data_IF_037163210485
#
_entry.id   IF_037163210485
#
_cell.length_a   1.000
_cell.length_b   1.000
_cell.length_c   1.000
_cell.angle_alpha   90.00
_cell.angle_beta   90.00
_cell.angle_gamma   90.00
#
_symmetry.space_group_name_H-M   'P 1'
#
loop_
_entity.id
_entity.type
_entity.pdbx_description
1 polymer ?
#
# COMPACT_ATOMS: atom_id res chain seq x y z
N UNK A 1 7.34 -14.27 -4.96
CA UNK A 1 6.78 -14.75 -6.07
C UNK A 1 7.46 -14.84 -6.77
N UNK A 2 7.97 -16.02 -7.75
CA UNK A 2 9.35 -15.83 -8.68
C UNK A 2 8.30 -16.38 -10.05
N UNK A 3 8.41 -15.01 -11.13
CA UNK A 3 7.86 -15.67 -12.63
C UNK A 3 8.41 -16.46 -13.47
N UNK A 4 8.04 -17.27 -13.91
CA UNK A 4 8.90 -18.70 -14.74
C UNK A 4 9.42 -17.71 -16.01
N UNK A 5 8.43 -17.09 -16.51
CA UNK A 5 9.10 -15.98 -17.49
C UNK A 5 8.62 -14.60 -17.52
N UNK A 6 9.36 -13.77 -17.74
CA UNK A 6 8.80 -12.57 -18.10
C UNK A 6 8.43 -12.27 -19.20
N UNK A 7 6.95 -12.03 -20.12
CA UNK A 7 7.07 -11.29 -20.95
C UNK A 7 6.31 -10.11 -20.63
N UNK A 8 6.24 -9.49 -22.53
CA UNK A 8 5.41 -8.23 -23.11
C UNK A 8 4.63 -8.29 -23.85
N UNK A 9 3.29 -7.75 -23.88
CA UNK A 9 2.73 -7.82 -25.22
C UNK A 9 3.14 -7.39 -26.64
N UNK A 10 3.91 -6.75 -26.34
CA UNK A 10 4.74 -5.95 -27.51
C UNK A 10 6.00 -6.63 -28.62
N UNK A 11 6.63 -7.97 -28.02
CA UNK A 11 6.91 -9.11 -27.83
C UNK A 11 6.65 -9.55 -29.22
N UNK A 12 5.18 -9.55 -29.24
CA UNK A 12 3.99 -10.19 -30.01
C UNK A 12 3.06 -9.51 -31.24
N UNK A 13 3.69 -8.04 -31.04
CA UNK A 13 2.90 -6.72 -31.83
C UNK A 13 2.98 -7.23 -33.41
N UNK A 14 3.92 -8.15 -34.16
CA UNK A 14 4.07 -8.37 -35.42
C UNK A 14 3.06 -9.39 -35.31
N UNK A 15 2.93 -10.33 -34.78
CA UNK A 15 2.24 -11.81 -34.40
C UNK A 15 0.63 -11.01 -34.55
N UNK A 16 0.77 -10.06 -33.39
CA UNK A 16 -0.61 -9.67 -33.05
C UNK A 16 -1.43 -8.90 -34.69
N UNK A 17 -0.35 -8.13 -35.41
CA UNK A 17 -0.54 -7.57 -36.78
C UNK A 17 -1.09 -8.40 -37.92
N UNK A 18 -0.28 -9.74 -37.80
CA UNK A 18 -0.46 -10.83 -38.56
C UNK A 18 -2.20 -11.28 -38.62
N UNK A 19 -2.32 -11.42 -37.29
CA UNK A 19 -4.13 -12.05 -37.16
C UNK A 19 -4.91 -10.74 -37.43
N UNK A 20 -4.19 -9.89 -37.44
CA UNK A 20 -5.02 -8.19 -37.61
C UNK A 20 -5.41 -8.48 -39.28
N UNK A 21 -4.59 -8.76 -40.04
CA UNK A 21 -4.47 -8.69 -41.48
C UNK A 21 -5.14 -9.95 -41.97
N UNK A 22 -4.83 -11.23 -41.45
CA UNK A 22 -5.91 -12.28 -41.79
C UNK A 22 -7.08 -12.71 -41.21
N UNK A 23 -7.49 -11.72 -40.66
CA UNK A 23 -9.12 -11.40 -40.25
C UNK A 23 -9.43 -10.26 -41.24
N UNK A 24 -9.08 -9.37 -41.88
CA UNK A 24 -9.13 -8.66 -42.85
C UNK A 24 -9.60 -9.41 -44.17
N UNK A 25 -8.37 -10.37 -44.29
CA UNK A 25 -8.15 -11.60 -45.65
C UNK A 25 -9.54 -12.45 -45.74
N UNK A 26 -10.07 -12.42 -44.28
CA UNK A 26 -11.49 -13.40 -43.90
C UNK A 26 -12.78 -12.63 -44.01
N UNK A 27 -12.73 -11.77 -44.05
CA UNK A 27 -14.02 -10.83 -43.95
C UNK A 27 -14.57 -10.49 -42.80
N UNK A 28 -13.80 -11.03 -41.68
CA UNK A 28 -13.95 -11.18 -40.06
C UNK A 28 -13.81 -9.56 -39.61
N UNK A 29 -13.18 -8.53 -39.66
CA UNK A 29 -12.77 -7.44 -39.75
C UNK A 29 -13.23 -6.49 -40.68
N UNK A 30 -12.96 -5.19 -40.75
CA UNK A 30 -13.18 -4.01 -41.28
C UNK A 30 -12.26 -2.71 -41.03
N UNK A 31 -12.18 -1.68 -41.90
CA UNK A 31 -11.96 -0.21 -41.09
C UNK A 31 -12.75 0.47 -41.54
N UNK A 32 -12.59 1.57 -40.20
CA UNK A 32 -13.69 2.51 -39.86
C UNK A 32 -13.11 3.63 -39.56
N UNK A 33 -14.19 4.51 -40.36
CA UNK A 33 -13.58 5.92 -40.19
C UNK A 33 -14.26 7.02 -39.43
N UNK A 34 -15.55 5.83 -39.18
CA UNK A 34 -16.44 6.99 -38.60
C UNK A 34 -16.04 8.12 -37.22
N UNK A 35 -16.87 9.20 -36.97
CA UNK A 35 -16.11 10.15 -35.59
C UNK A 35 -16.46 9.08 -34.56
N UNK A 36 -15.54 8.99 -33.45
CA UNK A 36 -15.67 8.36 -32.47
C UNK A 36 -17.18 8.80 -31.63
N UNK A 37 -18.00 9.77 -31.45
CA UNK A 37 -19.07 10.36 -31.13
C UNK A 37 -19.97 9.23 -32.02
N UNK A 38 -20.07 9.49 -33.14
CA UNK A 38 -20.89 8.98 -33.90
C UNK A 38 -20.86 7.58 -33.91
N UNK A 39 -19.91 6.82 -33.72
CA UNK A 39 -19.13 5.53 -34.05
C UNK A 39 -20.08 5.07 -32.71
N UNK A 40 -20.04 5.72 -31.06
CA UNK A 40 -20.61 5.62 -30.21
C UNK A 40 -22.21 5.24 -30.21
N UNK A 41 -22.69 6.25 -31.05
CA UNK A 41 -24.00 6.44 -31.10
C UNK A 41 -24.73 4.87 -32.08
N UNK A 42 -23.58 4.69 -33.11
CA UNK A 42 -24.27 3.70 -33.94
C UNK A 42 -24.08 2.33 -33.01
N UNK A 43 -23.17 2.06 -32.15
CA UNK A 43 -23.27 0.87 -31.80
C UNK A 43 -24.48 0.62 -30.21
N UNK A 44 -24.80 2.18 -29.80
CA UNK A 44 -26.03 2.27 -28.68
C UNK A 44 -27.05 2.18 -29.73
N UNK A 45 -27.29 2.22 -30.81
CA UNK A 45 -28.78 2.13 -31.71
C UNK A 45 -28.49 1.10 -32.62
N UNK A 46 -27.78 0.08 -32.45
CA UNK A 46 -27.17 -1.43 -32.76
C UNK A 46 -27.63 -1.05 -34.46
N UNK A 47 -26.90 -0.05 -35.15
CA UNK A 47 -26.38 0.29 -36.57
C UNK A 47 -25.35 0.12 -37.21
N UNK A 48 -24.99 -0.49 -38.10
CA UNK A 48 -23.77 -1.15 -38.72
C UNK A 48 -23.58 0.30 -39.74
N UNK A 49 -21.83 0.46 -39.51
CA UNK A 49 -20.81 1.34 -40.52
C UNK A 49 -21.40 1.31 -41.52
N UNK A 50 -21.37 2.26 -42.10
CA UNK A 50 -21.22 2.46 -43.88
C UNK A 50 -20.06 1.87 -44.26
N UNK A 51 -19.08 1.31 -43.39
CA UNK A 51 -17.85 0.99 -44.34
C UNK A 51 -17.82 -1.10 -43.76
N UNK A 52 -18.78 -1.45 -43.08
CA UNK A 52 -19.29 -2.70 -42.67
C UNK A 52 -18.77 -3.80 -43.87
N UNK A 53 -19.41 -3.55 -44.71
CA UNK A 53 -19.94 -4.57 -46.34
C UNK A 53 -18.34 -4.51 -46.90
N UNK A 54 -17.12 -3.19 -46.52
CA UNK A 54 -16.05 -2.81 -47.61
C UNK A 54 -15.18 -4.52 -48.03
N UNK A 55 -14.59 -4.65 -49.37
CA UNK A 55 -14.00 -5.34 -49.62
C UNK A 55 -12.77 -5.74 -49.17
N UNK A 56 -12.37 -6.67 -48.75
CA UNK A 56 -10.93 -7.28 -48.19
C UNK A 56 -9.64 -6.29 -48.77
N UNK A 57 -9.74 -5.66 -50.31
CA UNK A 57 -8.71 -5.77 -50.69
C UNK A 57 -8.57 -4.02 -50.09
N UNK A 58 -9.59 -2.98 -50.26
CA UNK A 58 -9.86 -2.02 -49.87
C UNK A 58 -9.53 -1.73 -48.40
N UNK A 59 -10.25 -2.81 -47.21
CA UNK A 59 -9.74 -2.93 -46.31
C UNK A 59 -8.35 -2.91 -45.68
N UNK A 60 -7.42 -3.80 -47.08
CA UNK A 60 -6.04 -3.84 -46.09
C UNK A 60 -5.30 -2.38 -46.62
N UNK A 61 -5.73 -1.89 -47.83
CA UNK A 61 -5.49 -0.48 -48.04
C UNK A 61 -5.34 0.44 -46.68
N UNK A 62 -6.42 0.52 -46.50
CA UNK A 62 -6.78 1.48 -45.57
C UNK A 62 -5.82 1.27 -43.87
N UNK A 63 -5.89 -0.07 -43.46
CA UNK A 63 -5.15 -0.56 -42.53
C UNK A 63 -3.62 -0.17 -42.87
N UNK A 64 -3.42 -0.54 -43.84
CA UNK A 64 -1.71 -0.17 -44.24
C UNK A 64 -1.70 1.33 -44.18
N UNK A 65 -2.59 2.08 -44.82
CA UNK A 65 -2.67 3.67 -44.38
C UNK A 65 -2.59 3.98 -42.95
N UNK A 66 -3.54 3.49 -41.63
CA UNK A 66 -3.44 3.53 -40.54
C UNK A 66 -1.85 2.79 -39.99
N UNK A 67 -1.82 1.94 -40.56
CA UNK A 67 -0.23 1.64 -39.85
C UNK A 67 0.84 2.67 -40.65
N UNK A 68 0.68 3.66 -41.32
CA UNK A 68 1.58 4.32 -41.61
C UNK A 68 2.11 5.26 -41.04
N UNK A 69 1.29 5.62 -40.11
CA UNK A 69 0.86 6.66 -39.02
C UNK A 69 1.07 8.13 -39.57
N UNK A 70 0.89 8.43 -40.80
CA UNK A 70 0.25 9.46 -41.51
C UNK A 70 -1.01 10.07 -40.87
N UNK A 71 -1.42 11.70 -41.03
CA UNK A 71 -2.29 12.00 -40.41
C UNK A 71 -3.78 11.57 -41.22
N UNK A 72 -3.44 10.95 -42.72
CA UNK A 72 -4.84 10.34 -43.17
C UNK A 72 -5.13 8.91 -42.78
N UNK A 73 -4.22 8.43 -42.03
CA UNK A 73 -4.11 7.05 -41.10
C UNK A 73 -5.30 6.96 -40.03
N UNK A 74 -5.16 8.32 -39.47
CA UNK A 74 -5.54 8.83 -38.12
C UNK A 74 -7.38 8.38 -37.69
N UNK A 75 -7.92 8.66 -38.67
CA UNK A 75 -9.39 8.40 -38.70
C UNK A 75 -10.07 6.90 -38.93
N UNK A 76 -8.69 6.54 -39.33
CA UNK A 76 -9.31 4.87 -39.56
C UNK A 76 -8.87 4.07 -38.04
N UNK A 77 -9.95 2.96 -37.79
CA UNK A 77 -9.50 1.89 -36.84
C UNK A 77 -10.07 0.40 -37.39
N UNK A 78 -9.41 -0.32 -36.95
CA UNK A 78 -9.91 -1.72 -37.65
C UNK A 78 -10.99 -2.14 -36.41
N UNK A 79 -11.96 -2.90 -36.98
CA UNK A 79 -13.56 -3.13 -36.42
C UNK A 79 -13.25 -4.70 -36.29
N UNK A 80 -13.76 -5.81 -34.96
CA UNK A 80 -14.25 -6.60 -35.75
C UNK A 80 -15.47 -6.64 -35.90
N UNK A 81 -16.04 -7.44 -36.99
CA UNK A 81 -17.33 -7.89 -38.08
C UNK A 81 -17.86 -8.93 -36.75
N UNK A 82 -18.81 -8.51 -35.83
CA UNK A 82 -19.35 -9.34 -34.96
C UNK A 82 -21.21 -9.07 -35.05
N UNK A 83 -21.71 -9.38 -33.74
CA UNK A 83 -22.92 -8.95 -33.89
C UNK A 83 -23.72 -7.40 -33.08
N UNK A 84 -24.11 -6.61 -34.14
CA UNK A 84 -24.09 -5.29 -33.90
C UNK A 84 -25.78 -5.14 -32.86
N UNK A 85 -26.77 -6.47 -33.31
CA UNK A 85 -28.08 -6.83 -32.74
C UNK A 85 -27.60 -7.33 -31.07
N UNK A 86 -26.77 -7.49 -30.64
CA UNK A 86 -26.41 -8.00 -29.29
C UNK A 86 -26.93 -7.01 -28.35
N UNK A 87 -27.35 -8.23 -26.93
CA UNK A 87 -27.74 -7.08 -25.97
C UNK A 87 -26.15 -6.69 -25.29
N UNK A 88 -24.96 -7.48 -25.31
CA UNK A 88 -23.63 -7.59 -25.02
C UNK A 88 -22.99 -6.63 -25.78
N UNK A 89 -22.95 -5.10 -25.24
CA UNK A 89 -22.38 -3.66 -26.38
C UNK A 89 -20.99 -4.59 -26.64
N UNK A 90 -19.91 -5.13 -25.69
CA UNK A 90 -19.05 -5.56 -26.58
C UNK A 90 -19.09 -6.52 -27.24
N UNK A 91 -20.03 -6.87 -27.79
CA UNK A 91 -19.65 -7.48 -29.10
C UNK A 91 -20.35 -6.86 -30.22
N UNK A 92 -20.58 -5.84 -30.15
CA UNK A 92 -20.99 -4.37 -30.98
C UNK A 92 -19.94 -4.37 -32.07
N UNK A 93 -19.34 -4.61 -32.88
CA UNK A 93 -18.40 -4.53 -33.39
C UNK A 93 -17.04 -4.17 -33.13
N UNK A 94 -16.56 -4.16 -31.53
CA UNK A 94 -15.03 -3.58 -31.12
C UNK A 94 -14.31 -3.29 -31.91
N UNK A 95 -13.67 -2.19 -31.60
CA UNK A 95 -12.36 -1.87 -31.98
C UNK A 95 -11.53 -2.42 -31.54
N UNK A 96 -10.43 -3.25 -32.37
CA UNK A 96 -9.47 -4.03 -31.91
C UNK A 96 -7.96 -3.52 -32.62
N UNK A 97 -7.98 -2.24 -33.52
CA UNK A 97 -6.47 -1.79 -34.02
C UNK A 97 -6.56 -0.26 -33.64
N UNK A 98 -5.47 0.44 -33.68
CA UNK A 98 -5.28 1.76 -33.93
C UNK A 98 -4.27 2.32 -33.78
N UNK A 99 -4.39 3.79 -34.68
CA UNK A 99 -3.34 4.33 -35.18
C UNK A 99 -3.00 5.38 -33.43
N UNK A 100 -1.58 5.29 -33.10
CA UNK A 100 -0.79 5.86 -32.45
C UNK A 100 0.47 6.03 -32.49
N UNK A 101 0.77 7.68 -33.05
CA UNK A 101 2.36 7.90 -33.38
C UNK A 101 3.34 7.83 -31.99
N UNK A 102 2.78 8.09 -30.62
CA UNK A 102 3.24 7.95 -29.32
C UNK A 102 4.56 7.01 -29.68
N UNK A 103 5.90 7.51 -29.08
CA UNK A 103 7.06 6.07 -28.98
C UNK A 103 6.33 5.26 -28.04
N UNK A 104 6.98 3.57 -28.24
CA UNK A 104 6.95 2.90 -27.27
C UNK A 104 7.87 2.32 -26.89
N UNK A 105 7.47 2.72 -25.22
CA UNK A 105 9.10 2.14 -24.10
C UNK A 105 9.69 1.29 -24.57
N UNK A 106 9.36 0.10 -25.33
CA UNK A 106 10.46 -0.74 -25.38
C UNK A 106 10.64 -1.38 -27.03
N UNK A 107 9.97 -0.83 -28.36
CA UNK A 107 9.58 -0.48 -29.07
C UNK A 107 9.87 0.81 -30.04
N UNK A 108 10.44 1.61 -29.60
CA UNK A 108 10.86 3.03 -30.09
C UNK A 108 9.61 3.39 -30.85
N UNK A 109 9.82 3.92 -32.53
CA UNK A 109 9.27 4.54 -33.29
C UNK A 109 8.71 3.34 -34.30
N UNK A 110 9.07 2.03 -34.35
CA UNK A 110 8.62 1.17 -35.13
C UNK A 110 6.87 0.87 -35.41
N UNK A 111 6.54 0.87 -34.51
CA UNK A 111 4.98 0.95 -34.68
C UNK A 111 3.98 2.27 -34.82
N UNK A 112 3.27 2.29 -35.33
CA UNK A 112 2.22 3.61 -35.58
C UNK A 112 0.78 3.19 -35.11
N UNK A 113 0.67 2.03 -35.10
CA UNK A 113 -0.77 1.61 -34.88
C UNK A 113 -0.50 0.49 -33.72
N UNK A 114 -1.20 0.37 -32.73
CA UNK A 114 -1.61 -0.44 -31.72
C UNK A 114 -2.73 -1.64 -31.86
N UNK A 115 -2.57 -2.24 -31.47
CA UNK A 115 -3.99 -3.28 -31.08
C UNK A 115 -4.26 -3.26 -29.72
N UNK A 116 -5.94 -2.98 -29.90
CA UNK A 116 -6.33 -3.12 -28.15
C UNK A 116 -6.01 -4.55 -27.37
N UNK A 117 -6.26 -4.30 -26.59
CA UNK A 117 -6.47 -4.84 -25.07
C UNK A 117 -7.50 -6.51 -25.73
N UNK A 118 -8.22 -6.00 -26.61
CA UNK A 118 -9.50 -7.04 -26.74
C UNK A 118 -9.26 -8.05 -27.83
N UNK A 119 -7.98 -7.42 -28.90
CA UNK A 119 -7.20 -8.08 -29.68
C UNK A 119 -6.50 -8.75 -28.87
N UNK A 120 -5.45 -8.23 -28.57
CA UNK A 120 -4.10 -8.51 -28.05
C UNK A 120 -3.81 -9.74 -26.96
N UNK A 121 -4.78 -9.53 -26.35
CA UNK A 121 -4.97 -10.21 -24.52
C UNK A 121 -5.59 -11.68 -25.32
N UNK A 122 -6.37 -12.45 -26.07
CA UNK A 122 -6.66 -13.39 -26.63
C UNK A 122 -5.44 -14.58 -27.13
N UNK A 123 -4.81 -13.73 -28.46
CA UNK A 123 -4.21 -14.17 -29.12
C UNK A 123 -2.52 -14.79 -28.07
N UNK A 124 -2.38 -13.71 -27.26
CA UNK A 124 -0.74 -13.81 -26.11
C UNK A 124 -1.11 -14.29 -25.02
N UNK A 125 -2.42 -14.71 -24.78
CA UNK A 125 -2.85 -15.93 -23.21
C UNK A 125 -2.78 -17.53 -24.25
N UNK A 126 -3.13 -17.36 -25.60
CA UNK A 126 -3.15 -18.96 -26.12
C UNK A 126 -1.90 -19.16 -26.64
N UNK A 127 -1.05 -18.39 -27.14
CA UNK A 127 0.15 -18.05 -27.45
C UNK A 127 1.16 -18.49 -26.41
N UNK A 128 1.10 -18.34 -25.40
CA UNK A 128 1.96 -18.28 -24.06
C UNK A 128 1.41 -19.77 -23.39
N UNK A 129 0.50 -20.25 -23.78
CA UNK A 129 -0.42 -21.36 -23.04
C UNK A 129 -0.68 -21.44 -21.58
N UNK A 130 -1.54 -19.87 -21.57
CA UNK A 130 -2.12 -19.71 -20.37
C UNK A 130 -3.36 -20.65 -20.47
N UNK A 131 -3.70 -21.63 -19.31
CA UNK A 131 -4.58 -22.60 -19.44
C UNK A 131 -6.12 -21.64 -18.41
N UNK A 132 -5.60 -20.70 -17.57
CA UNK A 132 -6.09 -19.66 -16.75
C UNK A 132 -6.16 -18.70 -16.65
N UNK A 133 -6.97 -17.88 -17.32
CA UNK A 133 -6.93 -16.42 -17.29
C UNK A 133 -7.76 -15.70 -16.13
N UNK A 134 -6.61 -15.31 -14.84
CA UNK A 134 -7.73 -14.92 -13.55
C UNK A 134 -7.62 -13.34 -13.98
N UNK A 135 -8.92 -12.82 -13.94
CA UNK A 135 -9.25 -11.16 -14.28
C UNK A 135 -10.19 -10.97 -12.87
N UNK A 136 -10.66 -9.50 -12.81
CA UNK A 136 -11.45 -8.90 -12.18
C UNK A 136 -12.73 -9.18 -12.81
N UNK A 137 -14.02 -8.69 -11.80
CA UNK A 137 -15.65 -9.01 -12.45
C UNK A 137 -15.94 -7.63 -13.05
N UNK A 138 -14.79 -6.82 -13.14
CA UNK A 138 -15.12 -5.83 -13.81
C UNK A 138 -14.80 -5.57 -15.65
N UNK A 139 -14.05 -7.17 -16.34
CA UNK A 139 -14.41 -7.22 -17.03
C UNK A 139 -15.70 -8.22 -17.74
N UNK A 140 -15.91 -8.83 -17.00
CA UNK A 140 -17.22 -9.93 -17.15
C UNK A 140 -17.80 -9.84 -18.55
N UNK A 141 -18.18 -8.80 -18.64
CA UNK A 141 -19.27 -8.43 -19.80
C UNK A 141 -18.12 -8.47 -21.57
N UNK A 142 -17.00 -8.47 -21.12
CA UNK A 142 -15.48 -8.96 -22.29
C UNK A 142 -15.21 -10.57 -22.22
N UNK A 143 -15.93 -11.49 -21.87
CA UNK A 143 -15.40 -12.49 -21.21
C UNK A 143 -16.09 -13.12 -22.66
N UNK A 144 -17.03 -13.01 -23.07
CA UNK A 144 -17.97 -13.28 -24.23
C UNK A 144 -16.93 -12.77 -25.48
N UNK A 145 -16.75 -11.37 -25.80
CA UNK A 145 -15.74 -10.66 -26.59
C UNK A 145 -14.34 -11.61 -26.95
N UNK A 146 -13.81 -12.33 -25.61
CA UNK A 146 -12.36 -12.96 -25.62
C UNK A 146 -12.74 -14.01 -26.58
N UNK A 147 -13.62 -14.86 -25.61
CA UNK A 147 -14.00 -16.31 -26.41
C UNK A 147 -14.15 -16.14 -28.00
N UNK A 148 -15.29 -14.95 -28.31
CA UNK A 148 -15.60 -15.01 -29.47
C UNK A 148 -14.20 -14.66 -30.65
N UNK A 149 -14.05 -13.98 -30.08
CA UNK A 149 -12.41 -13.38 -30.96
C UNK A 149 -11.53 -14.59 -30.88
N UNK A 150 -11.52 -15.46 -29.80
CA UNK A 150 -10.19 -16.91 -29.82
C UNK A 150 -11.25 -17.71 -30.98
N UNK A 151 -12.40 -17.94 -31.04
CA UNK A 151 -12.61 -18.59 -31.67
C UNK A 151 -12.38 -18.39 -33.24
N UNK A 152 -12.72 -17.23 -33.84
CA UNK A 152 -12.58 -16.67 -34.91
C UNK A 152 -11.39 -16.95 -35.58
N UNK A 153 -10.16 -16.90 -34.62
CA UNK A 153 -8.58 -16.88 -34.73
C UNK A 153 -8.23 -18.10 -34.90
N UNK A 154 -9.14 -19.05 -34.60
CA UNK A 154 -8.31 -20.76 -34.13
C UNK A 154 -7.77 -20.74 -33.03
N UNK A 155 -7.73 -19.81 -32.26
CA UNK A 155 -6.70 -20.20 -31.17
C UNK A 155 -7.13 -21.34 -30.14
N UNK A 156 -5.90 -21.70 -29.36
CA UNK A 156 -6.13 -22.46 -28.30
C UNK A 156 -7.16 -22.02 -27.05
N UNK A 157 -7.67 -22.72 -26.32
CA UNK A 157 -8.91 -22.41 -25.50
C UNK A 157 -8.44 -22.05 -24.22
N UNK A 158 -8.65 -21.18 -23.38
CA UNK A 158 -8.26 -20.35 -22.53
C UNK A 158 -9.28 -20.29 -22.02
N UNK A 159 -9.47 -21.02 -20.72
CA UNK A 159 -10.51 -20.46 -19.28
C UNK A 159 -10.02 -19.27 -18.35
N UNK A 160 -11.20 -18.51 -18.31
CA UNK A 160 -11.47 -17.06 -17.71
C UNK A 160 -12.06 -17.56 -16.48
N UNK A 161 -11.46 -17.28 -15.23
CA UNK A 161 -11.85 -17.15 -14.52
C UNK A 161 -11.73 -15.87 -13.34
N UNK A 162 -13.09 -15.19 -13.00
CA UNK A 162 -13.15 -14.02 -12.90
C UNK A 162 -13.41 -13.78 -11.35
N UNK A 163 -12.70 -12.88 -10.39
CA UNK A 163 -12.64 -12.69 -9.04
C UNK A 163 -12.94 -10.63 -8.72
N UNK A 164 -13.83 -10.58 -7.88
CA UNK A 164 -13.46 -9.24 -7.10
C UNK A 164 -12.51 -8.87 -6.96
N UNK A 165 -12.37 -7.67 -7.27
CA UNK A 165 -11.14 -6.59 -7.31
C UNK A 165 -11.45 -6.39 -5.61
N UNK A 166 -10.23 -5.85 -5.14
CA UNK A 166 -9.94 -5.90 -3.36
C UNK A 166 -10.09 -3.89 -3.64
N UNK A 167 -11.36 -3.98 -2.49
CA UNK A 167 -11.10 -2.18 -1.98
C UNK A 167 -11.11 -2.62 -0.45
N UNK A 168 -10.64 -1.06 -0.45
CA UNK A 168 -10.66 -0.64 0.94
C UNK A 168 -11.31 0.28 1.16
N UNK A 169 -11.51 0.90 2.93
CA UNK A 169 -12.34 2.16 3.36
C UNK A 169 -11.49 2.95 3.60
N UNK A 170 -11.92 4.52 3.40
CA UNK A 170 -11.10 5.36 3.56
C UNK A 170 -9.69 5.24 2.60
N UNK A 171 -10.12 5.14 1.66
CA UNK A 171 -8.94 5.12 0.46
C UNK A 171 -9.52 5.02 -1.37
N UNK A 172 -8.52 5.36 -2.04
CA UNK A 172 -8.54 5.40 -3.29
C UNK A 172 -7.83 4.62 -4.54
N UNK A 173 -8.14 3.41 -4.87
CA UNK A 173 -7.38 2.81 -5.53
C UNK A 173 -7.73 2.58 -7.14
N UNK A 174 -7.94 4.11 -7.56
CA UNK A 174 -8.09 4.28 -9.08
C UNK A 174 -6.83 4.88 -9.09
N UNK A 175 -6.30 4.61 -10.81
CA UNK A 175 -4.72 5.13 -10.90
C UNK A 175 -5.34 6.91 -11.18
N UNK A 176 -6.19 7.23 -11.69
CA UNK A 176 -6.71 8.51 -11.13
C UNK A 176 -6.40 9.36 -10.09
N UNK A 177 -7.42 8.87 -9.69
CA UNK A 177 -7.04 9.78 -8.20
C UNK A 177 -6.09 9.65 -7.54
N UNK A 178 -5.07 8.18 -6.91
CA UNK A 178 -3.61 8.20 -6.88
C UNK A 178 -2.69 9.28 -7.64
N UNK A 179 -2.84 8.94 -8.71
CA UNK A 179 -1.73 9.99 -9.73
C UNK A 179 -2.13 11.67 -8.97
N UNK A 180 -3.45 11.78 -9.20
CA UNK A 180 -3.74 13.04 -8.13
C UNK A 180 -3.42 13.76 -7.52
N UNK A 181 -3.48 12.57 -6.26
CA UNK A 181 -2.59 13.06 -5.13
C UNK A 181 -1.01 13.11 -5.24
N UNK A 182 -0.62 12.70 -6.36
CA UNK A 182 1.29 12.73 -6.30
C UNK A 182 1.55 14.30 -6.88
N UNK A 183 0.37 14.14 -8.19
CA UNK A 183 0.50 15.53 -8.83
C UNK A 183 0.35 16.86 -8.02
N UNK A 184 -0.47 16.85 -7.07
CA UNK A 184 -0.92 18.17 -6.60
C UNK A 184 0.03 18.01 -4.83
N UNK A 185 0.76 17.01 -4.74
CA UNK A 185 1.54 17.07 -3.74
C UNK A 185 1.18 16.97 -2.42
N UNK A 186 0.29 16.34 -2.22
CA UNK A 186 -0.43 16.04 -0.98
C UNK A 186 0.20 14.76 -0.69
N UNK A 187 0.89 14.17 -1.15
CA UNK A 187 1.77 12.80 -0.97
C UNK A 187 3.40 13.13 -1.24
N UNK A 188 3.90 12.43 -0.65
CA UNK A 188 5.66 12.61 -0.96
C UNK A 188 6.00 11.88 -2.88
N UNK A 189 5.64 11.15 -2.16
CA UNK A 189 5.65 10.24 -4.02
C UNK A 189 4.16 9.00 -3.90
N UNK A 190 4.72 7.90 -4.98
CA UNK A 190 3.98 6.70 -4.84
C UNK A 190 4.23 5.44 -3.70
N UNK A 191 5.27 5.59 -2.86
CA UNK A 191 5.76 4.73 -2.02
C UNK A 191 5.47 5.67 -0.84
N UNK A 192 4.82 6.54 -0.32
CA UNK A 192 4.33 7.48 1.07
C UNK A 192 3.46 6.53 1.00
N UNK A 193 3.60 6.65 2.52
CA UNK A 193 2.95 5.33 3.62
C UNK A 193 1.76 5.68 4.16
N UNK A 194 1.31 7.07 3.43
CA UNK A 194 -0.32 7.01 3.59
C UNK A 194 -1.35 6.08 2.03
N UNK A 195 -0.13 6.47 0.94
CA UNK A 195 -0.90 5.70 -0.02
C UNK A 195 -0.93 3.98 -0.05
N UNK A 196 -1.95 3.62 -0.40
CA UNK A 196 -2.71 2.13 -1.08
C UNK A 196 -1.70 1.39 -1.65
N UNK A 197 -0.88 1.98 -2.06
CA UNK A 197 0.43 1.02 -3.20
C UNK A 197 1.07 -0.09 -2.20
N UNK A 198 1.63 -0.87 -2.97
CA UNK A 198 2.45 -1.81 -2.11
C UNK A 198 3.68 -1.47 -2.15
N UNK A 199 4.58 -0.31 -2.53
CA UNK A 199 5.69 0.66 -1.75
C UNK A 199 5.29 1.30 -0.73
N UNK A 200 3.90 2.04 -0.69
CA UNK A 200 3.62 2.83 0.85
C UNK A 200 3.37 2.12 1.92
N UNK A 201 2.32 0.86 1.25
CA UNK A 201 2.32 -0.09 2.92
C UNK A 201 3.76 -0.54 3.34
N UNK A 202 4.50 -1.11 2.33
CA UNK A 202 5.94 -1.51 2.57
C UNK A 202 6.82 -0.60 3.34
N UNK A 203 6.59 0.81 2.61
CA UNK A 203 7.60 1.54 3.73
C UNK A 203 6.92 2.02 5.05
N UNK A 204 5.91 1.41 5.31
CA UNK A 204 4.97 2.04 6.49
C UNK A 204 5.43 1.00 6.90
N UNK A 205 5.76 0.04 6.91
CA UNK A 205 6.29 -1.19 7.67
C UNK A 205 5.40 -2.57 7.62
N UNK A 206 4.90 -3.03 6.23
CA UNK A 206 4.08 -4.05 5.92
C UNK A 206 5.01 -5.19 5.99
N UNK A 207 4.67 -6.24 6.50
CA UNK A 207 5.88 -7.53 6.15
C UNK A 207 5.20 -8.43 5.17
N UNK A 208 6.34 -8.33 4.22
CA UNK A 208 5.79 -9.10 3.11
C UNK A 208 5.05 -10.41 3.46
N UNK A 209 5.32 -11.25 4.19
CA UNK A 209 4.51 -12.75 4.48
C UNK A 209 2.81 -12.09 4.99
N UNK A 210 2.55 -11.29 5.74
CA UNK A 210 1.84 -11.11 6.70
C UNK A 210 0.83 -10.26 5.04
N UNK A 211 1.10 -9.67 4.57
CA UNK A 211 0.76 -8.99 2.63
C UNK A 211 0.03 -10.34 2.64
N UNK A 212 0.96 -11.44 2.14
CA UNK A 212 0.72 -12.70 1.56
C UNK A 212 -0.60 -13.62 2.07
N UNK A 213 -0.15 -13.75 3.48
CA UNK A 213 -1.08 -14.49 4.58
C UNK A 213 -2.54 -13.83 4.60
N UNK A 214 -2.68 -12.43 4.44
CA UNK A 214 -3.57 -11.27 4.50
C UNK A 214 -4.43 -11.81 2.85
N UNK A 215 -4.05 -11.75 1.58
CA UNK A 215 -4.72 -11.91 0.57
C UNK A 215 -4.87 -13.50 0.12
N UNK A 216 -4.04 -14.39 1.41
CA UNK A 216 -5.07 -15.76 1.04
C UNK A 216 -6.30 -15.84 2.09
N UNK A 217 -6.36 -15.05 3.26
CA UNK A 217 -7.18 -15.17 4.13
C UNK A 217 -8.84 -14.83 3.37
N UNK A 218 -8.66 -13.61 2.55
CA UNK A 218 -9.75 -13.03 1.70
C UNK A 218 -10.11 -14.03 0.76
N UNK A 219 -9.03 -14.91 0.43
CA UNK A 219 -9.68 -15.67 -1.12
C UNK A 219 -10.36 -15.58 -2.40
N UNK A 220 -10.02 -15.83 -3.20
CA UNK A 220 -11.29 -15.56 -4.26
C UNK A 220 -12.45 -15.31 -4.86
N UNK A 221 -12.96 -14.53 -4.38
CA UNK A 221 -14.47 -14.47 -4.73
C UNK A 221 -15.07 -13.53 -5.96
N UNK A 222 -16.22 -13.78 -5.94
CA UNK A 222 -16.34 -12.50 -6.91
C UNK A 222 -17.33 -11.66 -6.28
N UNK A 223 -17.95 -11.21 -4.69
CA UNK A 223 -18.58 -10.51 -4.42
C UNK A 223 -17.69 -9.48 -3.96
N UNK A 224 -17.58 -8.00 -4.21
CA UNK A 224 -17.39 -6.92 -4.19
C UNK A 224 -17.52 -6.73 -2.34
N UNK A 225 -16.21 -6.85 -2.31
CA UNK A 225 -16.22 -6.52 -0.02
C UNK A 225 -14.89 -5.02 -0.16
N UNK A 226 -15.25 -3.83 0.73
CA UNK A 226 -14.97 -3.07 0.95
C UNK A 226 -13.85 -3.18 2.49
N UNK A 227 -13.02 -3.90 2.64
CA UNK A 227 -12.17 -4.00 3.65
C UNK A 227 -11.70 -2.87 4.76
N UNK A 228 -11.55 -3.51 5.77
CA UNK A 228 -11.16 -2.23 7.22
C UNK A 228 -9.65 -2.70 6.78
N UNK A 229 -9.01 -1.31 6.94
CA UNK A 229 -7.77 -1.48 7.20
C UNK A 229 -7.01 -2.11 8.57
N UNK A 230 -8.18 -2.21 9.53
CA UNK A 230 -7.77 -2.97 11.26
C UNK A 230 -7.53 -4.37 10.57
N UNK A 231 -7.88 -5.28 9.96
CA UNK A 231 -8.16 -6.33 10.23
C UNK A 231 -6.53 -6.47 9.15
N UNK A 232 -6.13 -5.69 8.30
CA UNK A 232 -4.63 -5.91 7.25
C UNK A 232 -3.25 -5.26 8.39
N UNK A 233 -3.58 -4.57 9.28
CA UNK A 233 -2.76 -4.06 10.61
C UNK A 233 -2.67 -5.23 11.58
N UNK A 234 -3.67 -5.98 11.90
CA UNK A 234 -3.78 -6.71 13.01
C UNK A 234 -2.93 -7.88 12.69
N UNK A 235 -3.03 -8.60 10.95
CA UNK A 235 -1.94 -9.20 10.86
C UNK A 235 -0.83 -8.98 10.29
N UNK A 236 -0.63 -7.78 9.90
CA UNK A 236 0.87 -7.98 9.97
C UNK A 236 1.66 -7.87 11.51
N UNK A 237 0.90 -7.38 12.87
CA UNK A 237 1.36 -7.19 13.65
C UNK A 237 1.31 -8.23 14.60
N UNK A 238 0.94 -9.45 14.00
CA UNK A 238 1.09 -10.96 14.26
C UNK A 238 2.39 -11.48 13.99
N UNK A 239 3.25 -11.09 12.92
CA UNK A 239 4.19 -11.03 12.02
C UNK A 239 5.24 -10.21 12.79
N UNK A 240 5.38 -8.91 12.99
CA UNK A 240 6.39 -8.50 13.33
C UNK A 240 6.58 -8.25 14.89
N UNK A 241 5.83 -8.96 15.51
CA UNK A 241 5.84 -9.08 17.34
C UNK A 241 6.82 -9.85 17.53
N UNK A 242 6.93 -10.98 16.83
CA UNK A 242 7.66 -11.69 16.71
C UNK A 242 9.55 -11.76 16.75
N UNK A 243 9.93 -10.58 15.83
CA UNK A 243 10.92 -9.95 15.76
C UNK A 243 11.52 -8.59 16.10
N UNK A 244 10.28 -7.79 16.33
CA UNK A 244 10.34 -6.41 16.45
C UNK A 244 11.43 -6.47 18.10
N UNK A 245 12.46 -5.89 17.99
CA UNK A 245 13.10 -5.03 19.52
C UNK A 245 12.61 -4.38 20.34
N UNK A 246 12.27 -4.33 21.81
CA UNK A 246 12.06 -3.55 22.46
C UNK A 246 12.98 -2.62 22.81
N UNK A 247 12.19 -1.72 22.90
CA UNK A 247 12.77 -0.18 23.37
C UNK A 247 11.90 0.58 24.21
N UNK A 248 12.85 1.52 24.51
CA UNK A 248 11.59 2.58 25.36
C UNK A 248 12.12 4.39 24.88
N UNK A 249 11.24 5.30 25.12
CA UNK A 249 11.34 6.70 24.49
C UNK A 249 10.25 7.23 25.39
N UNK A 250 10.41 8.25 25.43
CA UNK A 250 9.77 9.27 26.65
C UNK A 250 9.10 10.65 25.68
N UNK A 251 8.07 11.03 26.09
CA UNK A 251 7.78 12.55 25.25
C UNK A 251 8.77 13.54 25.82
N UNK A 252 9.36 14.04 24.73
CA UNK A 252 10.41 15.06 24.76
C UNK A 252 9.59 16.62 25.59
N UNK A 253 8.74 16.76 25.52
CA UNK A 253 8.05 17.99 26.45
C UNK A 253 7.28 17.96 27.81
N UNK A 254 6.48 16.94 27.45
CA UNK A 254 5.49 16.30 28.13
C UNK A 254 5.78 15.19 28.96
N UNK A 255 7.09 15.17 29.51
CA UNK A 255 7.21 14.24 30.71
C UNK A 255 7.21 14.62 32.06
N UNK A 256 7.86 13.37 33.02
CA UNK A 256 8.53 14.33 34.49
C UNK A 256 9.33 13.61 34.90
N UNK A 257 10.21 14.30 35.83
CA UNK A 257 11.19 14.02 36.11
C UNK A 257 11.29 12.73 37.25
N UNK A 258 11.55 11.96 37.80
CA UNK A 258 11.75 11.07 39.00
C UNK A 258 13.04 10.87 39.41
N UNK A 259 13.52 11.28 40.41
CA UNK A 259 14.83 11.08 41.21
C UNK A 259 14.75 9.88 42.35
N UNK A 260 15.43 9.28 41.63
CA UNK A 260 15.44 7.61 42.38
C UNK A 260 16.69 7.65 43.84
N UNK A 261 16.61 8.19 44.96
CA UNK A 261 17.33 8.55 46.06
C UNK A 261 18.47 7.92 46.07
N UNK A 262 18.37 6.54 45.85
CA UNK A 262 19.38 5.13 46.01
C UNK A 262 19.93 5.08 44.91
N UNK A 263 19.50 5.85 43.53
CA UNK A 263 20.57 5.21 42.58
C UNK A 263 21.55 5.63 42.31
N UNK A 264 22.17 4.61 41.73
CA UNK A 264 23.71 5.30 41.17
C UNK A 264 23.69 6.39 40.22
N UNK A 265 25.39 7.07 40.09
CA UNK A 265 25.54 8.30 39.38
C UNK A 265 25.12 8.49 37.95
N UNK A 266 24.41 7.31 36.89
CA UNK A 266 23.81 7.51 35.81
C UNK A 266 25.52 6.52 34.89
N UNK A 267 26.23 6.22 35.57
CA UNK A 267 27.25 5.27 35.35
C UNK A 267 26.99 3.51 34.79
N UNK A 268 26.04 3.45 35.32
CA UNK A 268 25.52 1.35 35.51
C UNK A 268 24.68 1.62 34.16
N UNK A 269 25.04 -0.13 33.94
CA UNK A 269 23.55 -0.51 33.24
C UNK A 269 22.95 -1.69 33.29
N UNK A 270 21.48 -1.90 33.33
CA UNK A 270 20.96 -3.06 33.67
C UNK A 270 20.84 -4.01 32.33
N UNK A 271 21.11 -5.33 32.03
CA UNK A 271 21.50 -6.08 31.17
C UNK A 271 19.76 -6.55 30.88
N UNK A 272 19.06 -6.45 29.93
CA UNK A 272 17.56 -6.99 29.42
C UNK A 272 17.67 -7.42 28.23
N UNK A 273 16.39 -8.41 27.71
CA UNK A 273 16.14 -9.33 26.37
C UNK A 273 15.69 -8.17 25.60
N UNK A 274 16.06 -8.48 24.92
CA UNK A 274 15.53 -7.72 23.26
C UNK A 274 14.36 -7.97 23.02
N UNK A 275 13.91 -9.02 23.45
CA UNK A 275 12.75 -9.19 22.91
C UNK A 275 12.13 -10.65 24.34
N UNK A 276 11.47 -10.52 25.26
CA UNK A 276 11.26 -11.36 26.07
C UNK A 276 10.74 -12.98 25.64
N UNK A 277 9.71 -12.57 24.71
CA UNK A 277 9.84 -14.00 24.50
C UNK A 277 10.42 -15.28 23.35
N UNK A 278 11.66 -14.28 23.26
CA UNK A 278 12.55 -14.88 22.49
C UNK A 278 14.04 -14.79 22.89
N UNK A 279 15.19 -15.48 23.52
CA UNK A 279 16.00 -14.74 24.27
C UNK A 279 17.52 -15.06 22.91
N UNK A 280 16.50 -15.60 21.57
CA UNK A 280 17.59 -15.73 20.27
C UNK A 280 18.35 -14.42 20.23
N UNK A 281 17.46 -13.52 20.22
CA UNK A 281 17.56 -11.63 19.76
C UNK A 281 18.49 -11.62 20.46
N UNK A 282 19.20 -11.80 21.93
CA UNK A 282 20.23 -11.49 22.23
C UNK A 282 19.39 -10.09 23.54
N UNK A 283 20.64 -9.72 24.27
CA UNK A 283 20.44 -9.01 25.42
C UNK A 283 21.16 -7.05 24.95
N UNK A 284 20.81 -6.70 25.57
CA UNK A 284 21.03 -4.54 25.18
C UNK A 284 20.70 -4.62 26.53
N UNK A 285 21.84 -3.19 26.52
CA UNK A 285 21.91 -2.71 28.24
C UNK A 285 20.83 -1.26 27.71
N UNK A 286 20.51 -1.15 29.25
CA UNK A 286 19.95 -0.01 28.94
C UNK A 286 20.61 0.85 30.30
N UNK A 287 20.52 2.10 30.36
CA UNK A 287 21.25 3.30 31.24
C UNK A 287 20.41 3.42 32.44
N UNK A 288 20.61 3.35 33.57
CA UNK A 288 19.97 3.21 34.82
C UNK A 288 20.86 4.40 35.77
N UNK A 289 20.21 5.05 36.69
CA UNK A 289 20.79 6.21 37.59
C UNK A 289 19.90 6.96 38.10
N UNK A 290 20.59 8.14 38.92
CA UNK A 290 19.95 8.73 39.76
C UNK A 290 18.47 9.43 39.13
N UNK A 291 18.78 10.03 38.02
CA UNK A 291 17.24 10.67 37.09
C UNK A 291 17.22 9.65 36.47
N UNK A 292 15.75 9.86 36.46
CA UNK A 292 14.89 9.37 35.09
C UNK A 292 13.88 10.45 34.55
N UNK A 293 13.59 9.36 33.29
CA UNK A 293 11.65 10.96 32.94
C UNK A 293 10.80 9.67 32.58
N UNK A 294 10.35 9.97 33.41
CA UNK A 294 8.53 9.20 33.15
C UNK A 294 7.46 9.82 32.26
N UNK A 295 6.65 9.02 31.29
CA UNK A 295 5.48 9.94 31.09
C UNK A 295 4.75 10.72 31.95
N UNK A 296 4.27 11.95 31.14
CA UNK A 296 3.34 12.56 32.60
C UNK A 296 2.57 11.91 32.67
N UNK A 297 1.74 11.44 31.81
CA UNK A 297 0.33 10.87 31.70
C UNK A 297 0.36 9.50 32.61
N UNK A 298 1.38 8.99 32.73
CA UNK A 298 1.55 8.13 33.56
C UNK A 298 1.94 7.97 34.55
N UNK A 299 2.21 9.33 35.20
CA UNK A 299 2.37 9.95 36.53
C UNK A 299 0.84 10.44 37.16
N UNK A 300 -0.05 10.71 36.91
CA UNK A 300 -0.94 11.36 37.23
C UNK A 300 -1.77 10.32 38.49
N UNK A 301 -2.33 11.29 39.05
CA UNK A 301 -2.38 10.68 40.71
C UNK A 301 -1.46 9.76 41.16
N UNK A 302 -0.15 9.81 41.24
CA UNK A 302 0.95 9.18 42.28
C UNK A 302 0.83 9.64 43.02
N UNK A 303 0.82 8.95 44.42
CA UNK A 303 0.80 10.09 45.94
C UNK A 303 2.09 9.24 46.62
N UNK A 304 2.56 10.14 47.57
CA UNK A 304 3.81 9.65 48.57
C UNK A 304 2.96 7.88 49.15
N UNK A 305 4.28 7.65 49.46
CA UNK A 305 4.09 6.11 49.51
C UNK A 305 3.96 5.07 48.67
N UNK A 306 3.73 5.17 47.52
CA UNK A 306 2.76 4.62 46.68
C UNK A 306 3.91 3.81 45.88
N UNK A 307 4.31 2.18 45.69
CA UNK A 307 4.92 1.40 45.03
C UNK A 307 4.86 1.56 43.55
N UNK A 308 5.56 1.94 42.41
CA UNK A 308 5.54 1.81 41.02
C UNK A 308 6.19 0.55 40.59
N UNK A 309 6.21 0.62 39.60
CA UNK A 309 7.61 -0.38 38.69
C UNK A 309 7.84 0.27 37.69
N UNK A 310 9.58 0.57 37.31
CA UNK A 310 10.08 0.82 36.48
C UNK A 310 10.43 0.14 35.58
N UNK A 311 9.37 -0.34 34.52
CA UNK A 311 9.51 -1.49 33.65
C UNK A 311 10.94 -1.85 33.50
N UNK A 312 11.21 -2.84 33.99
CA UNK A 312 12.48 -3.98 33.65
C UNK A 312 13.30 -4.01 34.78
N UNK A 313 13.70 -2.30 35.52
CA UNK A 313 14.40 -2.31 36.42
C UNK A 313 13.95 -2.38 37.74
N UNK A 314 13.08 -2.41 38.31
CA UNK A 314 12.25 -2.48 39.72
C UNK A 314 11.18 -2.10 39.91
N UNK A 315 11.07 -2.17 41.13
CA UNK A 315 10.23 -1.41 41.86
C UNK A 315 10.75 -0.24 42.91
N UNK A 316 10.10 1.28 42.69
CA UNK A 316 10.14 1.94 43.70
C UNK A 316 9.13 2.44 44.18
N UNK A 317 9.79 2.89 45.45
CA UNK A 317 8.50 3.76 46.66
C UNK A 317 8.98 5.32 46.44
N UNK A 318 7.52 5.85 45.98
CA UNK A 318 7.22 6.87 45.93
C UNK A 318 7.55 8.12 47.50
N UNK A 319 8.81 9.03 47.70
CA UNK A 319 8.87 9.45 48.77
C UNK A 319 8.37 10.83 48.89
N UNK A 320 8.36 11.65 47.73
CA UNK A 320 7.99 12.67 47.23
C UNK A 320 7.71 12.84 45.99
N UNK A 321 6.38 14.13 46.30
CA UNK A 321 5.45 14.66 44.79
C UNK A 321 5.43 16.26 44.86
N UNK A 322 6.39 16.53 44.23
CA UNK A 322 6.47 18.49 44.33
C UNK A 322 7.22 18.73 43.10
N UNK A 323 6.38 19.09 41.78
CA UNK A 323 6.98 19.67 40.30
C UNK A 323 7.95 18.54 39.53
N UNK A 324 7.97 16.87 40.55
CA UNK A 324 8.22 15.94 39.98
C UNK A 324 8.16 15.22 41.13
N UNK A 325 9.03 13.87 40.72
CA UNK A 325 8.85 12.62 41.42
C UNK A 325 10.34 12.45 42.82
N UNK A 326 10.16 12.03 44.04
CA UNK A 326 11.30 11.80 44.69
C UNK A 326 11.05 10.26 44.83
N UNK A 327 11.90 9.40 44.76
CA UNK A 327 11.11 7.78 44.87
C UNK A 327 13.03 7.01 45.90
N UNK A 328 13.16 6.01 46.43
CA UNK A 328 13.92 4.96 46.96
C UNK A 328 13.07 3.64 45.81
N UNK A 329 14.38 3.09 45.38
CA UNK A 329 14.58 2.07 44.70
C UNK A 329 14.25 0.90 45.92
N UNK A 330 13.65 -0.37 45.83
CA UNK A 330 13.43 -1.70 47.13
C UNK A 330 13.69 -2.43 45.86
N UNK A 331 15.00 -2.91 46.27
CA UNK A 331 15.98 -4.32 45.80
C UNK A 331 14.48 -5.48 46.67
N UNK A 332 14.04 -6.28 45.54
CA UNK A 332 13.27 -7.52 45.67
C UNK A 332 12.17 -7.44 45.74
N UNK A 333 11.33 -6.01 45.78
CA UNK A 333 10.23 -5.38 45.77
C UNK A 333 9.18 -5.75 44.73
N UNK A 334 7.89 -5.97 45.52
CA UNK A 334 6.94 -6.99 44.53
C UNK A 334 6.25 -6.24 43.63
N UNK A 335 6.93 -6.41 42.45
CA UNK A 335 6.43 -6.14 41.18
C UNK A 335 4.71 -6.64 40.62
N UNK A 336 4.25 -7.55 41.38
CA UNK A 336 3.21 -7.97 41.11
C UNK A 336 1.98 -7.11 41.49
N UNK A 337 2.47 -6.45 43.17
CA UNK A 337 1.53 -6.11 43.75
C UNK A 337 1.36 -4.24 43.69
N UNK A 338 2.36 -3.74 42.95
CA UNK A 338 2.36 -2.78 41.90
C UNK A 338 1.26 -2.15 41.12
N UNK A 339 0.52 -1.66 41.47
CA UNK A 339 -0.89 -1.03 40.54
C UNK A 339 -0.08 -0.15 38.88
N UNK A 340 1.08 0.19 39.11
CA UNK A 340 1.19 0.98 37.79
C UNK A 340 3.00 0.37 37.38
N UNK A 341 3.21 0.13 36.07
CA UNK A 341 3.67 -0.81 35.47
C UNK A 341 4.16 0.26 34.45
N UNK A 342 5.04 1.40 34.69
CA UNK A 342 5.64 2.49 33.43
C UNK A 342 6.84 2.18 33.14
N UNK A 343 7.04 3.31 31.62
CA UNK A 343 8.32 3.28 30.74
C UNK A 343 8.94 4.27 31.07
N UNK A 344 10.33 4.07 31.32
CA UNK A 344 11.37 5.18 31.72
C UNK A 344 12.66 5.22 30.83
N UNK A 345 13.31 6.28 30.85
CA UNK A 345 14.54 6.47 30.10
C UNK A 345 15.52 6.97 31.53
N UNK A 346 16.41 6.65 31.59
CA UNK A 346 17.65 7.53 32.33
C UNK A 346 17.89 8.39 31.51
N UNK A 347 18.25 10.13 32.32
CA UNK A 347 18.03 11.47 31.95
C UNK A 347 19.49 11.90 31.68
N UNK A 348 19.87 11.50 30.64
CA UNK A 348 21.56 11.12 30.68
C UNK A 348 21.85 11.70 29.09
N UNK A 349 22.91 12.40 28.99
CA UNK A 349 23.34 12.82 27.29
C UNK A 349 23.35 11.86 26.12
N UNK A 350 23.32 10.68 26.34
CA UNK A 350 23.79 9.45 25.46
C UNK A 350 22.52 9.45 24.95
N UNK A 351 21.07 9.56 24.97
CA UNK A 351 19.87 10.00 24.73
C UNK A 351 19.88 10.00 23.69
N UNK A 352 18.94 9.65 22.57
CA UNK A 352 19.01 9.48 21.26
C UNK A 352 17.38 10.41 20.94
N UNK A 353 17.65 11.61 20.02
CA UNK A 353 16.83 12.42 19.95
C UNK A 353 15.75 11.58 18.34
N UNK A 354 14.34 11.39 18.42
CA UNK A 354 13.82 10.46 18.08
C UNK A 354 12.46 11.50 17.22
N UNK A 355 11.94 11.60 16.00
CA UNK A 355 10.80 11.65 15.32
C UNK A 355 9.75 10.46 15.02
N UNK A 356 8.97 10.47 15.79
CA UNK A 356 7.75 9.72 16.09
C UNK A 356 6.91 9.91 14.77
N UNK A 357 6.62 9.30 13.61
CA UNK A 357 5.63 9.72 12.45
C UNK A 357 4.62 9.40 12.48
N UNK A 358 3.15 9.73 12.76
CA UNK A 358 2.42 8.61 12.45
C UNK A 358 0.79 9.48 11.43
N UNK A 359 0.29 8.47 10.96
CA UNK A 359 -0.12 8.49 10.01
C UNK A 359 -1.68 8.78 9.81
N UNK A 360 -2.49 9.23 9.06
CA UNK A 360 -4.03 8.93 8.83
C UNK A 360 -4.19 8.78 7.21
N UNK A 361 -5.72 8.43 7.01
CA UNK A 361 -5.83 8.15 5.86
C UNK A 361 -5.87 9.60 4.97
N UNK A 362 -6.18 9.11 3.50
CA UNK A 362 -5.93 10.36 2.86
C UNK A 362 -7.26 10.43 2.30
N UNK A 363 -8.63 10.21 2.94
CA UNK A 363 -9.94 10.62 2.31
C UNK A 363 -10.24 10.07 3.81
N UNK A 364 -11.38 11.62 4.21
CA UNK A 364 -12.24 11.31 5.50
C UNK A 364 -13.49 10.30 5.48
N UNK A 365 -13.77 10.00 3.62
CA UNK A 365 -14.97 9.46 3.92
C UNK A 365 -14.65 7.61 3.93
N UNK A 366 -15.87 6.85 4.49
CA UNK A 366 -15.52 5.41 4.81
C UNK A 366 -15.45 4.89 3.03
N UNK A 367 -16.41 5.20 2.27
CA UNK A 367 -16.51 4.75 1.27
C UNK A 367 -17.04 5.83 0.01
N UNK A 368 -16.32 6.02 -0.70
CA UNK A 368 -17.02 6.74 -2.19
C UNK A 368 -18.19 6.38 -3.30
N UNK A 369 -19.19 6.78 -3.15
CA UNK A 369 -20.17 6.41 -3.74
C UNK A 369 -19.89 7.18 -5.53
N UNK A 370 -20.56 7.26 -6.73
CA UNK A 370 -20.16 6.88 -7.68
C UNK A 370 -20.41 8.36 -8.36
N UNK A 371 -21.06 9.17 -7.61
CA UNK A 371 -21.76 11.02 -7.57
C UNK A 371 -20.67 11.57 -6.87
N UNK A 372 -19.93 10.58 -5.63
CA UNK A 372 -19.10 11.34 -5.06
C UNK A 372 -18.35 12.40 -5.77
N UNK A 373 -17.42 13.39 -6.21
CA UNK A 373 -16.39 14.20 -5.99
C UNK A 373 -15.63 14.06 -4.50
N UNK A 374 -14.49 12.95 -5.05
CA UNK A 374 -13.57 12.72 -3.97
C UNK A 374 -12.49 13.86 -3.60
N UNK A 375 -12.78 14.99 -3.92
CA UNK A 375 -11.61 15.86 -3.53
C UNK A 375 -12.30 16.63 -2.68
N UNK A 376 -13.79 16.86 -2.08
CA UNK A 376 -14.71 17.17 -1.31
C UNK A 376 -14.38 16.27 0.03
N UNK A 377 -13.71 15.10 0.05
CA UNK A 377 -13.58 14.15 1.17
C UNK A 377 -12.12 14.10 1.57
N UNK A 378 -11.06 14.85 0.88
CA UNK A 378 -9.93 14.80 1.39
C UNK A 378 -9.50 15.21 2.76
N UNK A 379 -8.84 13.97 3.66
CA UNK A 379 -7.87 14.55 5.14
C UNK A 379 -7.08 15.45 5.07
N UNK A 380 -7.40 16.87 5.55
CA UNK A 380 -6.42 17.90 6.15
C UNK A 380 -5.70 17.04 6.69
N UNK A 381 -5.52 16.35 8.22
CA UNK A 381 -4.79 15.85 9.01
C UNK A 381 -4.13 14.58 8.97
N UNK A 382 -2.85 14.51 7.91
CA UNK A 382 -2.93 12.79 7.25
C UNK A 382 -1.83 12.37 8.05
N UNK A 383 -0.47 13.22 8.38
CA UNK A 383 0.72 12.81 8.93
C UNK A 383 0.79 13.85 10.24
N UNK A 384 1.58 13.55 11.38
CA UNK A 384 1.84 14.07 12.47
C UNK A 384 3.12 13.41 12.63
N UNK A 385 4.46 14.08 13.47
CA UNK A 385 5.64 14.30 14.00
C UNK A 385 5.30 14.42 15.51
N UNK A 386 5.85 13.33 16.44
CA UNK A 386 5.67 13.94 17.86
C UNK A 386 7.62 13.59 18.28
N UNK A 387 8.32 14.73 18.45
CA UNK A 387 9.47 14.35 19.05
C UNK A 387 9.81 13.91 20.81
N UNK A 388 10.39 12.59 20.56
CA UNK A 388 10.65 12.23 22.11
C UNK A 388 12.22 11.79 22.10
N UNK A 389 12.25 11.76 23.38
CA UNK A 389 13.79 11.09 23.80
C UNK A 389 13.57 9.46 24.19
N UNK A 390 14.68 8.86 23.09
CA UNK A 390 14.56 7.47 23.18
C UNK A 390 15.86 7.11 23.77
N UNK A 391 15.45 5.54 24.16
CA UNK A 391 17.00 5.42 24.51
C UNK A 391 18.35 5.04 24.04
N UNK A 392 19.28 5.17 24.31
CA UNK A 392 20.56 5.15 23.80
C UNK A 392 21.05 4.01 22.63
N UNK A 393 20.30 2.86 22.89
CA UNK A 393 20.84 1.92 21.98
C UNK A 393 19.59 2.03 20.75
N UNK A 394 19.13 3.04 20.83
CA UNK A 394 18.31 3.48 19.30
C UNK A 394 19.03 4.01 18.36
N UNK A 395 20.12 4.57 19.03
CA UNK A 395 21.71 5.11 17.89
C UNK A 395 21.56 3.66 16.84
N UNK A 396 21.79 2.19 17.14
CA UNK A 396 22.35 1.36 16.94
C UNK A 396 21.60 0.68 15.46
N UNK A 397 20.18 1.37 15.74
CA UNK A 397 19.37 0.68 14.70
C UNK A 397 19.19 1.21 13.03
N UNK A 398 19.16 0.32 12.31
CA UNK A 398 19.31 0.73 10.57
C UNK A 398 17.80 0.62 10.19
N UNK A 399 17.85 1.58 8.69
CA UNK A 399 17.05 1.74 8.04
C UNK A 399 16.35 0.40 8.28
N UNK A 400 14.76 0.13 7.81
CA UNK A 400 14.00 -0.99 7.86
C UNK A 400 14.03 -2.11 8.80
N UNK A 401 14.11 -1.11 10.10
CA UNK A 401 14.65 -1.97 11.66
C UNK A 401 12.91 -1.97 11.60
N UNK A 402 12.63 -3.15 12.32
CA UNK A 402 10.98 -3.22 12.75
C UNK A 402 11.39 -2.94 14.83
N UNK A 403 11.28 -2.35 15.13
CA UNK A 403 11.24 -2.52 17.07
C UNK A 403 9.45 -1.91 17.29
N UNK A 404 9.67 -2.29 18.72
CA UNK A 404 8.61 -1.56 18.94
C UNK A 404 8.72 -0.76 20.14
N UNK A 405 8.14 0.24 20.80
CA UNK A 405 8.69 1.09 21.62
C UNK A 405 7.72 0.63 22.65
N UNK A 406 7.78 0.52 23.79
CA UNK A 406 7.30 0.04 25.00
C UNK A 406 6.17 1.35 25.39
N UNK A 407 4.78 0.42 25.68
CA UNK A 407 3.30 1.56 25.83
C UNK A 407 3.22 2.34 24.37
N UNK A 408 4.25 2.60 23.42
CA UNK A 408 3.95 3.57 22.34
C UNK A 408 3.72 2.93 21.30
N UNK A 409 4.05 1.49 20.86
CA UNK A 409 3.57 0.56 19.62
C UNK A 409 4.76 0.34 19.09
N UNK A 410 4.24 -0.02 17.59
CA UNK A 410 5.44 -0.53 16.62
C UNK A 410 5.94 0.78 15.46
N UNK A 411 7.07 0.35 15.50
CA UNK A 411 7.86 1.45 14.27
C UNK A 411 8.51 1.07 13.48
N UNK A 412 9.01 1.56 12.50
CA UNK A 412 9.66 0.93 11.19
C UNK A 412 10.58 1.96 11.09
N UNK A 413 11.93 1.89 11.11
CA UNK A 413 12.86 3.32 11.14
C UNK A 413 12.67 3.47 9.61
N UNK A 414 12.31 4.93 9.39
CA UNK A 414 12.59 5.18 7.74
C UNK A 414 13.80 5.97 7.79
N UNK A 415 14.27 6.22 8.57
CA UNK A 415 15.82 6.98 8.73
C UNK A 415 16.25 6.46 10.35
N UNK A 416 17.48 6.11 10.22
CA UNK A 416 18.68 5.60 11.13
C UNK A 416 19.13 7.03 11.59
N UNK A 417 19.54 7.04 12.58
CA UNK A 417 20.30 8.47 13.39
C UNK A 417 21.55 8.76 12.40
N UNK A 418 21.43 9.57 12.32
CA UNK A 418 22.86 10.29 11.95
C UNK A 418 23.10 11.51 12.76
N UNK A 419 23.13 12.59 13.62
CA UNK A 419 23.20 13.15 14.55
C UNK A 419 21.88 14.28 15.37
N UNK A 420 22.94 15.09 16.07
CA UNK A 420 21.28 15.60 16.48
C UNK A 420 20.57 16.67 15.22
N UNK A 421 20.75 17.17 13.90
CA UNK A 421 20.25 17.89 13.24
C UNK A 421 19.22 16.55 12.60
N UNK A 422 20.17 15.48 12.67
CA UNK A 422 19.50 14.41 11.49
C UNK A 422 18.83 13.25 12.73
N UNK A 423 18.47 13.50 13.50
CA UNK A 423 17.28 12.62 14.38
C UNK A 423 16.73 10.94 13.61
N UNK A 424 16.63 10.37 14.82
CA UNK A 424 16.00 8.69 14.07
C UNK A 424 14.77 9.22 14.00
N UNK A 425 14.34 8.72 12.29
CA UNK A 425 12.49 9.08 12.11
C UNK A 425 12.08 7.68 12.28
N UNK A 426 11.02 7.50 12.79
CA UNK A 426 10.59 6.32 13.36
C UNK A 426 8.78 6.46 12.61
N UNK A 427 8.21 5.49 11.70
CA UNK A 427 7.31 5.56 11.35
C UNK A 427 6.31 4.52 12.09
N UNK A 428 5.46 4.97 12.83
CA UNK A 428 4.06 3.92 13.17
C UNK A 428 3.95 3.10 12.63
N UNK A 429 3.71 1.82 12.83
CA UNK A 429 2.98 0.69 12.03
C UNK A 429 1.81 0.74 13.00
N UNK A 430 0.58 0.48 12.54
CA UNK A 430 -0.51 0.28 13.03
C UNK A 430 -0.61 -0.99 13.80
N UNK A 431 -1.54 -1.50 14.54
CA UNK A 431 -1.48 -2.37 15.30
C UNK A 431 -2.99 -3.56 15.11
N UNK A 432 -4.13 -2.62 14.13
CA UNK A 432 -5.33 -3.27 14.11
C UNK A 432 -6.35 -2.30 15.35
N UNK A 433 -6.31 -2.28 16.14
CA UNK A 433 -6.95 -1.39 17.08
C UNK A 433 -7.77 -0.66 16.90
N UNK A 434 -8.93 0.32 17.08
CA UNK A 434 -9.23 1.35 17.20
C UNK A 434 -8.96 2.76 18.87
N UNK A 435 -8.49 1.55 18.94
CA UNK A 435 -8.50 2.60 20.30
C UNK A 435 -6.57 2.15 20.58
N UNK A 436 -5.47 3.58 21.27
CA UNK A 436 -4.38 3.21 21.46
C UNK A 436 -4.14 2.28 22.87
N UNK A 437 -3.08 1.36 23.25
CA UNK A 437 -2.81 0.46 24.18
C UNK A 437 -2.78 1.29 25.58
N UNK A 438 -2.46 2.49 25.61
CA UNK A 438 -1.68 3.29 26.49
C UNK A 438 -2.67 4.82 26.51
N UNK A 439 -2.71 5.37 27.75
CA UNK A 439 -3.34 6.34 27.88
C UNK A 439 -2.43 7.85 26.78
N UNK A 440 -1.21 7.80 26.12
CA UNK A 440 -0.27 8.46 25.29
C UNK A 440 -1.96 8.25 23.92
N UNK A 441 -2.41 9.98 23.97
CA UNK A 441 -2.99 9.79 23.16
C UNK A 441 -2.10 10.07 21.54
N UNK A 442 -2.74 9.79 20.27
CA UNK A 442 -1.82 10.14 19.39
C UNK A 442 -2.47 11.87 18.53
N UNK A 443 -1.82 12.17 17.93
CA UNK A 443 -2.15 13.89 17.35
C UNK A 443 -3.05 13.46 16.69
N UNK A 444 -3.57 12.65 15.96
CA UNK A 444 -4.36 12.45 15.04
C UNK A 444 -5.53 11.40 15.40
N UNK A 445 -6.32 11.33 14.49
CA UNK A 445 -7.42 10.98 15.12
C UNK A 445 -7.71 9.41 14.43
N UNK A 446 -6.92 8.95 13.58
CA UNK A 446 -6.70 7.36 13.19
C UNK A 446 -8.26 7.21 13.07
N UNK A 447 -8.87 7.63 12.35
CA UNK A 447 -10.05 7.77 11.78
C UNK A 447 -10.83 6.68 10.85
#
# INVERSE_FOLDING_TARGET
VKPDVVTFTSDYFETIKQYALWMINNGLAYMDDTPQEQMQKERMDRQHSKHREQSPSEAMEYFKLMCSGKEDGKPWCLRAKMDMSSDNGTLRDPVLYRQNTTPHHRSGTKYKAYPTYDLACPIVDSIEGVTHALRTTEYDDRNAQYQIISKMLGLRRVRIQTFARMNFMYTVMSKRKLTWFVDTGRVTGWDDPRMPTVRGVSRRGINIDALKKFMCSQGASRRIVNMEWSKFWAENKKEIDKYAKRFMAIDNTDHVGLTVTNGGDGTDFLTTDYLPKDPSFGKRLVRIGKKVLLEKVDTEGITVGENIVLTRWGVVEITKVDGGLEGKFVPDGDVKAAKRKISWIADVPENTPVILSEFDNLVSKEKLEEEDNFEDFINPDTEADTEVIGDAGLKTLKEHDIIQLERRGFYRVDRAYVNESKPLKLFMIPDGKKKAMSGLDGKLAHR
#
